data_IF_336809142298
#
_entry.id   IF_336809142298
#
_cell.length_a   1.000
_cell.length_b   1.000
_cell.length_c   1.000
_cell.angle_alpha   90.00
_cell.angle_beta   90.00
_cell.angle_gamma   90.00
#
_symmetry.space_group_name_H-M   'P 1'
#
loop_
_entity.id
_entity.type
_entity.pdbx_description
1 polymer ?
#
# COMPACT_ATOMS: atom_id res chain seq x y z
N UNK A 1 -20.93 -10.68 -1.07
CA UNK A 1 -22.06 -10.62 -0.16
C UNK A 1 -23.12 -11.55 0.00
N UNK A 2 -23.05 -12.24 1.37
CA UNK A 2 -24.19 -13.57 1.54
C UNK A 2 -25.60 -13.62 0.85
N UNK A 3 -25.93 -12.48 1.18
CA UNK A 3 -27.33 -11.85 0.65
C UNK A 3 -27.60 -12.31 -0.70
N UNK A 4 -26.32 -12.53 -1.69
CA UNK A 4 -26.26 -12.87 -2.88
C UNK A 4 -26.80 -14.35 -3.42
N UNK A 5 -26.66 -14.97 -2.24
CA UNK A 5 -28.09 -16.47 -2.29
C UNK A 5 -28.93 -15.99 -2.41
N UNK A 6 -29.53 -14.90 -2.03
CA UNK A 6 -31.19 -15.10 -2.01
C UNK A 6 -31.54 -14.59 -4.16
N UNK A 7 -30.46 -14.34 -4.48
CA UNK A 7 -30.75 -14.10 -5.38
C UNK A 7 -30.32 -15.35 -6.81
N UNK A 8 -29.93 -16.31 -6.34
CA UNK A 8 -29.92 -17.28 -6.80
C UNK A 8 -31.00 -18.46 -6.73
N UNK A 9 -32.02 -18.17 -7.50
CA UNK A 9 -33.04 -18.91 -7.65
C UNK A 9 -32.77 -20.64 -8.73
N UNK A 10 -33.72 -20.98 -7.84
CA UNK A 10 -32.85 -22.62 -8.31
C UNK A 10 -32.96 -22.96 -9.39
N UNK A 11 -33.81 -22.44 -10.48
CA UNK A 11 -33.49 -22.21 -11.63
C UNK A 11 -32.74 -21.36 -12.57
N UNK A 12 -32.22 -20.26 -11.61
CA UNK A 12 -31.23 -19.36 -12.10
C UNK A 12 -30.00 -19.86 -12.95
N UNK A 13 -29.53 -19.52 -13.94
CA UNK A 13 -28.34 -19.52 -14.60
C UNK A 13 -27.29 -19.55 -13.64
N UNK A 14 -26.95 -18.57 -12.67
CA UNK A 14 -26.16 -17.93 -12.60
C UNK A 14 -25.82 -18.84 -10.85
N UNK A 15 -26.75 -20.07 -10.80
CA UNK A 15 -26.65 -21.19 -9.49
C UNK A 15 -26.71 -22.72 -9.85
N UNK A 16 -25.75 -22.67 -10.57
CA UNK A 16 -25.47 -24.28 -11.02
C UNK A 16 -25.89 -24.78 -9.49
N UNK A 17 -26.88 -25.56 -9.43
CA UNK A 17 -26.47 -26.42 -7.88
C UNK A 17 -25.58 -27.73 -7.92
N UNK A 18 -25.10 -28.03 -9.20
CA UNK A 18 -23.53 -28.43 -9.36
C UNK A 18 -22.52 -28.31 -8.96
N UNK A 19 -22.76 -27.14 -8.96
CA UNK A 19 -21.65 -26.10 -8.45
C UNK A 19 -21.40 -25.72 -7.69
N UNK A 20 -22.25 -24.97 -6.75
CA UNK A 20 -22.68 -24.36 -5.79
C UNK A 20 -23.46 -24.89 -4.63
N UNK A 21 -24.19 -25.57 -4.78
CA UNK A 21 -25.10 -26.70 -3.98
C UNK A 21 -24.19 -27.74 -2.87
N UNK A 22 -23.40 -28.59 -4.30
CA UNK A 22 -22.74 -29.70 -3.58
C UNK A 22 -21.76 -29.46 -2.47
N UNK A 23 -20.70 -28.10 -2.72
CA UNK A 23 -20.10 -27.90 -2.01
C UNK A 23 -20.13 -26.01 -1.41
N UNK A 24 -20.96 -25.70 -0.10
CA UNK A 24 -21.03 -24.80 0.08
C UNK A 24 -19.51 -24.12 0.52
N UNK A 25 -18.18 -25.09 1.15
CA UNK A 25 -17.35 -24.14 1.30
C UNK A 25 -16.78 -23.37 0.20
N UNK A 26 -16.56 -24.08 -1.35
CA UNK A 26 -16.16 -23.98 -2.17
C UNK A 26 -16.87 -22.47 -2.55
N UNK A 27 -17.92 -22.63 -2.67
CA UNK A 27 -18.99 -21.25 -2.94
C UNK A 27 -18.86 -20.44 -2.34
N UNK A 28 -18.45 -20.30 -0.38
CA UNK A 28 -17.96 -19.17 0.08
C UNK A 28 -16.30 -18.52 -0.55
N UNK A 29 -15.53 -19.42 0.11
CA UNK A 29 -14.50 -19.67 -0.93
C UNK A 29 -13.82 -18.31 -2.19
N UNK A 30 -15.51 -18.56 -3.11
CA UNK A 30 -14.99 -18.07 -4.41
C UNK A 30 -15.51 -17.04 -4.64
N UNK A 31 -17.00 -16.82 -3.93
CA UNK A 31 -17.56 -15.25 -3.25
C UNK A 31 -16.58 -13.85 -2.55
N UNK A 32 -16.28 -14.68 -1.76
CA UNK A 32 -15.16 -13.41 -1.21
C UNK A 32 -13.94 -13.68 -2.21
N UNK A 33 -13.22 -14.20 -2.71
CA UNK A 33 -12.41 -13.87 -3.88
C UNK A 33 -13.07 -13.64 -4.86
N UNK A 34 -13.56 -13.04 -4.80
CA UNK A 34 -14.77 -12.69 -6.48
C UNK A 34 -14.89 -11.24 -6.29
N UNK A 35 -15.46 -11.12 -5.31
CA UNK A 35 -16.27 -9.76 -4.65
C UNK A 35 -15.07 -8.76 -4.31
N UNK A 36 -13.73 -9.35 -3.89
CA UNK A 36 -12.98 -8.74 -2.82
C UNK A 36 -11.76 -8.44 -4.22
N UNK A 37 -11.95 -8.95 -4.99
CA UNK A 37 -10.74 -8.54 -5.67
C UNK A 37 -9.21 -8.78 -4.93
N UNK A 38 -8.57 -7.31 -5.61
CA UNK A 38 -7.13 -7.64 -4.76
C UNK A 38 -7.21 -7.09 -2.95
N UNK A 39 -8.30 -7.64 -2.61
CA UNK A 39 -8.13 -7.22 -1.11
C UNK A 39 -7.84 -8.71 -0.48
N UNK A 40 -6.87 -8.83 0.70
CA UNK A 40 -6.88 -9.60 1.72
C UNK A 40 -8.24 -9.21 2.76
N UNK A 41 -8.92 -10.89 2.78
CA UNK A 41 -9.89 -10.34 3.47
C UNK A 41 -9.62 -11.53 4.51
N UNK A 42 -9.77 -11.02 5.97
CA UNK A 42 -9.89 -11.97 7.18
C UNK A 42 -11.08 -12.47 7.58
N UNK A 43 -10.84 -13.76 7.35
CA UNK A 43 -12.31 -14.31 7.56
C UNK A 43 -12.38 -15.63 8.54
N UNK A 44 -11.37 -15.25 9.69
CA UNK A 44 -10.73 -16.06 10.44
C UNK A 44 -11.68 -16.66 11.26
N UNK A 45 -13.17 -15.78 11.39
CA UNK A 45 -14.31 -16.37 12.05
C UNK A 45 -15.26 -17.22 11.14
N UNK A 46 -14.69 -16.95 10.07
CA UNK A 46 -15.45 -18.12 8.95
C UNK A 46 -14.89 -19.19 9.25
N UNK A 47 -13.89 -19.62 9.54
CA UNK A 47 -13.29 -20.96 9.58
C UNK A 47 -14.42 -21.88 10.44
N UNK A 48 -14.98 -22.83 9.84
CA UNK A 48 -15.30 -23.75 10.20
C UNK A 48 -16.91 -23.89 11.16
N UNK A 49 -17.46 -22.52 11.37
CA UNK A 49 -18.84 -22.09 11.93
C UNK A 49 -19.76 -21.65 10.99
N UNK A 50 -19.52 -21.11 9.74
CA UNK A 50 -20.77 -20.99 8.70
C UNK A 50 -20.85 -21.96 7.87
N UNK A 51 -20.70 -23.15 8.35
CA UNK A 51 -21.48 -24.66 7.84
C UNK A 51 -23.09 -23.73 7.97
N UNK A 52 -22.75 -22.93 6.63
CA UNK A 52 -23.83 -22.99 5.90
C UNK A 52 -24.75 -24.48 5.52
N UNK A 53 -25.57 -25.05 6.23
CA UNK A 53 -25.56 -26.34 5.91
C UNK A 53 -26.42 -26.66 4.94
N UNK A 54 -26.96 -25.97 4.32
CA UNK A 54 -28.43 -25.52 4.08
C UNK A 54 -28.61 -24.97 3.17
N UNK A 55 -27.50 -25.89 1.80
CA UNK A 55 -28.58 -25.55 0.40
C UNK A 55 -29.23 -26.87 0.54
N UNK A 56 -30.66 -26.58 -0.29
CA UNK A 56 -31.68 -27.60 -0.77
C UNK A 56 -30.94 -28.43 -2.03
N UNK A 57 -31.25 -29.60 -2.15
CA UNK A 57 -31.29 -30.06 -3.05
C UNK A 57 -31.59 -29.38 -4.48
N UNK A 58 -31.54 -28.54 -4.32
CA UNK A 58 -32.06 -27.30 -5.80
C UNK A 58 -31.18 -26.05 -5.37
N UNK A 59 -30.21 -26.54 -4.33
CA UNK A 59 -29.10 -25.15 -4.48
C UNK A 59 -29.29 -23.91 -3.72
N UNK A 60 -30.92 -23.98 -3.34
CA UNK A 60 -30.91 -22.90 -2.31
C UNK A 60 -31.83 -22.71 -1.67
N UNK A 61 -31.66 -22.18 -0.65
CA UNK A 61 -32.48 -22.41 0.70
C UNK A 61 -32.62 -20.60 1.24
N UNK A 62 -34.13 -20.39 1.32
CA UNK A 62 -34.12 -18.98 1.58
C UNK A 62 -33.64 -19.61 3.22
N UNK A 63 -32.70 -18.83 3.80
CA UNK A 63 -32.71 -18.92 5.00
C UNK A 63 -33.79 -18.21 5.67
N UNK A 64 -34.21 -18.81 6.88
CA UNK A 64 -35.24 -18.62 7.31
C UNK A 64 -35.33 -16.97 8.09
N UNK A 65 -36.28 -15.92 8.24
CA UNK A 65 -35.51 -14.63 8.91
C UNK A 65 -35.04 -14.87 10.46
N UNK A 66 -34.05 -14.15 10.41
CA UNK A 66 -33.64 -14.41 11.26
C UNK A 66 -31.98 -15.05 11.46
N UNK A 67 -32.13 -16.06 10.74
CA UNK A 67 -31.05 -16.75 10.49
C UNK A 67 -29.72 -15.99 9.75
N UNK A 68 -30.30 -15.13 8.97
CA UNK A 68 -29.65 -14.49 8.30
C UNK A 68 -28.34 -13.65 8.88
N UNK A 69 -29.27 -13.22 9.80
CA UNK A 69 -28.95 -11.78 10.88
C UNK A 69 -28.04 -12.46 12.58
N UNK A 70 -28.45 -13.92 12.17
CA UNK A 70 -27.45 -15.23 13.27
C UNK A 70 -26.08 -15.23 12.97
N UNK A 71 -25.82 -15.62 11.38
CA UNK A 71 -24.79 -16.24 10.74
C UNK A 71 -24.12 -14.80 10.56
N UNK A 72 -24.54 -13.69 10.20
CA UNK A 72 -23.95 -12.31 9.70
C UNK A 72 -23.22 -11.71 10.89
N UNK A 73 -24.01 -11.96 12.30
CA UNK A 73 -23.59 -11.21 13.86
C UNK A 73 -22.65 -12.43 14.14
N UNK A 74 -22.50 -13.67 14.09
CA UNK A 74 -21.26 -14.58 14.02
C UNK A 74 -19.88 -14.58 13.34
N UNK A 75 -20.04 -13.99 11.94
CA UNK A 75 -19.20 -13.86 11.36
C UNK A 75 -18.43 -12.54 11.81
N UNK A 76 -18.82 -11.99 12.48
CA UNK A 76 -17.95 -10.61 12.99
C UNK A 76 -17.71 -9.65 11.88
N UNK A 77 -16.66 -8.49 12.38
CA UNK A 77 -16.28 -7.53 11.02
C UNK A 77 -15.20 -8.45 10.36
N UNK A 78 -15.48 -8.52 8.88
CA UNK A 78 -14.43 -8.70 7.82
C UNK A 78 -13.32 -7.08 7.51
N UNK A 79 -12.31 -7.62 8.44
CA UNK A 79 -11.25 -6.69 7.78
C UNK A 79 -10.65 -6.75 6.63
N UNK A 80 -10.83 -5.83 5.76
CA UNK A 80 -10.54 -6.06 4.33
C UNK A 80 -8.96 -4.83 4.58
N UNK A 81 -7.78 -5.56 4.82
CA UNK A 81 -6.66 -5.25 4.33
C UNK A 81 -5.99 -5.11 2.80
N UNK A 82 -6.48 -4.10 1.95
CA UNK A 82 -5.80 -3.91 0.83
C UNK A 82 -4.42 -4.42 0.58
N UNK A 83 -4.20 -5.08 -0.26
CA UNK A 83 -3.14 -5.78 -0.68
C UNK A 83 -2.33 -4.58 -1.53
N UNK A 84 -1.35 -3.71 -0.87
CA UNK A 84 -0.56 -2.69 -1.10
C UNK A 84 0.67 -3.22 -1.91
N UNK A 85 1.08 -3.13 -2.95
CA UNK A 85 2.09 -3.34 -3.73
C UNK A 85 3.02 -2.61 -3.48
N UNK A 86 4.22 -2.93 -3.37
CA UNK A 86 5.53 -2.20 -2.95
C UNK A 86 5.59 -1.61 -4.50
N UNK A 87 6.12 -0.20 -4.05
CA UNK A 87 6.13 1.12 -5.47
C UNK A 87 7.20 1.42 -4.98
N UNK A 88 8.22 1.67 -6.24
CA UNK A 88 9.60 2.16 -6.32
C UNK A 88 9.79 2.91 -7.44
N UNK A 89 10.34 4.24 -7.28
CA UNK A 89 10.61 5.49 -7.76
C UNK A 89 12.44 5.04 -8.46
N UNK A 90 12.34 5.33 -9.41
CA UNK A 90 13.62 5.26 -9.45
C UNK A 90 13.65 6.93 -9.65
N UNK A 91 14.79 7.14 -8.54
CA UNK A 91 15.54 8.43 -8.70
C UNK A 91 16.68 9.29 -9.28
N UNK A 92 16.55 10.22 -9.84
CA UNK A 92 17.80 11.03 -10.31
C UNK A 92 17.72 12.83 -10.08
N UNK A 93 18.88 13.38 -10.21
CA UNK A 93 18.98 14.69 -9.89
C UNK A 93 18.95 15.38 -11.43
N UNK A 94 18.43 16.03 -11.55
CA UNK A 94 18.82 17.08 -12.84
C UNK A 94 18.36 18.79 -12.40
N UNK A 95 18.61 19.80 -13.00
CA UNK A 95 18.27 20.94 -13.12
C UNK A 95 17.03 21.35 -13.74
N UNK A 96 16.19 21.76 -12.70
CA UNK A 96 15.09 22.04 -12.61
C UNK A 96 14.65 23.25 -11.60
N UNK A 97 13.26 23.54 -12.07
CA UNK A 97 12.56 24.53 -10.55
C UNK A 97 12.33 23.75 -9.16
N UNK A 98 13.37 24.31 -8.29
CA UNK A 98 12.77 24.20 -7.37
C UNK A 98 11.35 24.00 -6.51
N UNK A 99 11.19 23.00 -5.91
CA UNK A 99 10.21 22.85 -5.36
C UNK A 99 9.97 23.79 -3.76
N UNK A 100 8.85 24.25 -4.06
CA UNK A 100 8.53 25.88 -3.03
C UNK A 100 9.43 26.52 -3.24
N UNK A 101 10.35 27.23 -4.50
CA UNK A 101 11.16 27.36 -4.69
C UNK A 101 10.69 29.17 -5.90
N UNK A 102 9.42 29.32 -5.11
CA UNK A 102 9.11 30.65 -6.44
C UNK A 102 9.68 30.90 -7.45
N UNK A 103 9.59 30.00 -8.17
CA UNK A 103 10.07 29.97 -9.86
C UNK A 103 11.76 29.92 -10.24
N UNK A 104 12.56 29.53 -8.89
CA UNK A 104 14.19 29.59 -8.86
C UNK A 104 14.52 28.19 -9.48
N UNK A 105 15.82 27.99 -9.94
CA UNK A 105 15.72 26.23 -10.39
C UNK A 105 17.04 26.54 -9.84
N UNK A 106 17.61 25.20 -9.80
CA UNK A 106 18.44 24.55 -9.11
C UNK A 106 18.33 22.88 -9.42
N UNK A 107 19.04 22.11 -8.34
CA UNK A 107 19.30 20.72 -8.57
C UNK A 107 17.66 20.03 -8.08
N UNK A 108 16.94 19.53 -8.66
CA UNK A 108 15.80 18.80 -7.95
C UNK A 108 15.53 17.19 -8.69
N UNK A 109 15.06 16.70 -7.39
CA UNK A 109 14.51 15.26 -7.76
C UNK A 109 13.30 15.09 -8.93
N UNK A 110 13.81 14.07 -10.03
CA UNK A 110 13.22 13.10 -11.20
C UNK A 110 12.93 12.21 -10.64
N UNK A 111 11.34 11.46 -9.94
CA UNK A 111 11.23 10.40 -9.31
C UNK A 111 9.88 9.58 -10.90
N UNK A 112 10.92 9.05 -11.57
CA UNK A 112 10.58 8.23 -12.57
C UNK A 112 10.13 9.03 -13.72
N UNK A 113 11.10 10.24 -13.64
CA UNK A 113 11.21 11.14 -14.72
C UNK A 113 10.23 12.30 -14.49
N UNK A 114 9.80 12.52 -13.68
CA UNK A 114 8.61 13.25 -13.10
C UNK A 114 9.26 14.29 -12.19
N UNK A 115 9.56 15.22 -12.22
CA UNK A 115 10.45 16.52 -11.94
C UNK A 115 9.45 17.07 -10.13
N UNK A 116 10.08 17.08 -9.11
CA UNK A 116 9.29 17.35 -7.78
C UNK A 116 8.14 16.78 -8.00
N UNK A 117 7.78 15.57 -7.72
CA UNK A 117 6.45 14.82 -8.02
C UNK A 117 5.78 14.66 -6.55
N UNK A 118 4.25 15.45 -6.37
CA UNK A 118 3.58 15.22 -5.76
C UNK A 118 3.20 13.15 -5.23
N UNK A 119 3.37 13.00 -4.21
CA UNK A 119 2.68 11.59 -4.28
C UNK A 119 1.44 11.29 -3.34
N UNK A 120 0.54 10.21 -3.65
CA UNK A 120 -0.51 9.87 -2.99
C UNK A 120 -0.35 8.68 -2.60
N UNK A 121 -0.06 7.81 -1.51
CA UNK A 121 0.20 6.55 -1.39
C UNK A 121 -0.61 5.99 -0.02
N UNK A 122 -1.57 4.74 -0.21
CA UNK A 122 -1.76 4.29 1.08
C UNK A 122 -1.25 4.33 2.17
N UNK A 123 -1.59 3.95 3.58
CA UNK A 123 -1.08 3.90 4.43
C UNK A 123 -0.55 2.03 4.12
N UNK A 124 0.81 2.10 4.96
CA UNK A 124 1.13 0.46 4.79
C UNK A 124 1.93 -0.03 3.36
N UNK A 125 1.56 0.53 2.61
CA UNK A 125 2.23 0.61 1.10
C UNK A 125 3.89 0.96 1.36
N UNK A 126 4.70 -0.19 1.03
CA UNK A 126 6.32 -0.09 0.84
C UNK A 126 6.35 1.11 0.01
N UNK A 127 7.24 2.39 -0.05
CA UNK A 127 7.47 2.93 -0.60
C UNK A 127 9.71 2.84 -0.87
N UNK A 128 9.74 2.30 -2.13
CA UNK A 128 11.38 2.45 -2.44
C UNK A 128 11.81 4.08 -3.10
N UNK A 129 12.66 4.84 -2.67
CA UNK A 129 13.43 5.37 -3.41
C UNK A 129 14.62 5.07 -4.04
N UNK A 130 15.01 4.73 -5.10
CA UNK A 130 16.38 3.70 -5.88
C UNK A 130 16.82 5.22 -6.08
N UNK A 131 18.21 5.51 -5.59
CA UNK A 131 19.26 6.51 -6.07
C UNK A 131 20.75 5.96 -6.69
N UNK A 132 20.51 4.76 -7.54
CA UNK A 132 21.60 4.15 -8.14
C UNK A 132 22.20 5.01 -9.08
N UNK A 133 21.95 6.23 -9.86
CA UNK A 133 22.30 6.47 -10.73
C UNK A 133 23.60 7.73 -10.52
N UNK A 134 24.15 8.14 -10.68
CA UNK A 134 25.45 8.88 -10.55
C UNK A 134 25.21 10.55 -10.38
N UNK A 135 23.80 10.74 -10.84
CA UNK A 135 23.67 12.04 -11.03
C UNK A 135 22.66 12.56 -9.13
N UNK A 136 22.92 11.50 -8.49
CA UNK A 136 22.24 11.25 -7.20
C UNK A 136 23.64 11.74 -5.83
N UNK A 137 24.80 11.91 -6.50
CA UNK A 137 26.03 11.53 -6.07
C UNK A 137 26.08 13.44 -5.28
N UNK A 138 26.12 13.07 -3.39
CA UNK A 138 25.98 14.10 -2.98
C UNK A 138 24.50 14.85 -2.43
N UNK A 139 23.67 13.55 -3.18
CA UNK A 139 21.87 14.12 -2.31
C UNK A 139 21.13 12.84 -1.94
N UNK A 140 21.67 12.55 -0.61
CA UNK A 140 21.17 11.63 -0.39
C UNK A 140 19.47 12.07 0.12
N UNK A 141 18.49 11.04 -0.59
CA UNK A 141 17.34 11.96 -0.34
C UNK A 141 16.91 11.14 1.21
N UNK A 142 15.96 11.98 1.96
CA UNK A 142 15.50 11.84 3.26
C UNK A 142 14.10 11.72 3.08
N UNK A 143 13.20 11.69 3.98
CA UNK A 143 12.19 11.34 4.38
C UNK A 143 11.37 12.13 5.35
N UNK A 144 10.99 13.26 5.40
CA UNK A 144 10.65 14.30 6.70
C UNK A 144 8.93 14.21 7.11
N UNK A 145 8.65 14.69 8.51
CA UNK A 145 7.45 15.74 8.62
C UNK A 145 7.44 17.14 8.40
N UNK A 146 8.75 17.93 7.62
CA UNK A 146 9.04 19.52 8.31
C UNK A 146 9.24 20.17 6.61
N UNK A 147 8.21 20.47 6.03
CA UNK A 147 9.04 21.34 4.62
C UNK A 147 10.00 22.30 4.97
N UNK A 148 10.02 22.84 6.45
CA UNK A 148 10.67 24.39 6.40
C UNK A 148 12.12 23.87 6.99
N UNK A 149 12.04 22.64 8.25
CA UNK A 149 13.67 21.79 8.58
C UNK A 149 13.27 20.55 8.54
N UNK A 150 14.08 20.37 7.22
CA UNK A 150 13.58 19.14 6.98
C UNK A 150 14.68 17.86 7.57
N UNK A 151 15.69 18.18 8.15
CA UNK A 151 17.23 17.38 8.27
C UNK A 151 16.61 17.29 10.02
N UNK A 152 16.26 17.79 10.77
CA UNK A 152 15.67 18.21 12.06
C UNK A 152 14.53 17.14 12.38
N UNK A 153 13.61 17.11 11.24
CA UNK A 153 12.41 16.29 11.27
C UNK A 153 12.26 14.95 10.60
N UNK A 154 13.83 13.99 10.71
CA UNK A 154 13.77 12.93 9.44
C UNK A 154 12.59 11.79 10.36
N UNK A 155 11.99 11.19 9.19
CA UNK A 155 10.96 10.14 9.77
C UNK A 155 12.07 8.98 10.15
N UNK A 156 11.99 8.33 11.23
CA UNK A 156 13.20 7.17 11.82
C UNK A 156 12.03 6.13 12.29
N UNK A 157 10.53 5.85 11.74
CA UNK A 157 9.73 4.43 12.08
C UNK A 157 9.66 4.34 11.14
N UNK A 158 9.55 2.89 10.35
CA UNK A 158 9.48 1.99 9.77
C UNK A 158 10.56 2.21 7.98
N UNK A 159 11.88 2.78 8.05
CA UNK A 159 12.38 3.23 7.13
C UNK A 159 13.47 2.09 7.19
N UNK A 160 13.90 2.24 6.21
CA UNK A 160 15.27 0.99 5.97
C UNK A 160 16.16 1.88 4.91
N UNK A 161 17.50 2.07 5.27
CA UNK A 161 18.22 2.87 4.44
C UNK A 161 19.57 1.86 3.92
N UNK A 162 19.76 1.75 2.82
CA UNK A 162 20.57 0.87 2.04
C UNK A 162 21.64 1.43 1.39
N UNK A 163 23.06 1.20 1.42
CA UNK A 163 23.85 1.85 0.61
C UNK A 163 25.06 -0.23 0.37
N UNK A 164 24.53 -0.38 -0.72
CA UNK A 164 24.95 -1.52 -1.41
C UNK A 164 24.40 -3.20 0.28
N UNK A 165 23.23 -2.67 0.89
CA UNK A 165 22.94 -3.34 1.67
C UNK A 165 22.31 -2.37 3.08
N UNK A 166 22.23 -2.93 4.21
CA UNK A 166 21.28 -1.87 5.12
C UNK A 166 22.01 -1.29 5.85
N UNK A 167 21.75 -0.06 5.97
CA UNK A 167 22.93 0.76 7.00
C UNK A 167 22.37 1.52 7.80
N UNK A 168 22.51 2.39 8.66
CA UNK A 168 22.57 3.33 9.56
C UNK A 168 21.84 4.98 8.65
N UNK A 169 21.09 5.20 9.52
CA UNK A 169 20.84 6.97 8.81
C UNK A 169 21.86 7.64 8.70
N UNK A 170 22.84 7.66 9.66
CA UNK A 170 24.18 8.43 10.01
C UNK A 170 24.97 8.14 8.59
N UNK A 171 25.29 6.69 8.18
CA UNK A 171 26.31 6.67 7.32
C UNK A 171 25.68 6.91 6.18
N UNK A 172 24.03 6.71 5.46
CA UNK A 172 23.55 6.73 4.59
C UNK A 172 23.68 8.25 4.29
N UNK A 173 23.10 9.30 5.03
CA UNK A 173 23.31 10.70 4.95
C UNK A 173 24.96 11.39 4.85
N UNK A 174 25.96 10.41 4.55
CA UNK A 174 27.23 10.44 5.01
C UNK A 174 27.27 10.42 3.46
N UNK A 175 27.96 12.01 2.84
CA UNK A 175 28.19 11.74 1.46
C UNK A 175 29.12 10.76 1.19
N UNK A 176 30.24 11.42 1.19
CA UNK A 176 31.54 10.14 1.02
C UNK A 176 30.91 8.59 0.58
N UNK A 177 30.39 7.97 1.82
CA UNK A 177 29.41 6.72 1.83
C UNK A 177 28.49 6.68 0.88
N UNK A 178 27.66 7.59 1.09
CA UNK A 178 26.60 7.69 -0.70
C UNK A 178 27.64 7.31 -1.44
N UNK A 179 28.62 7.94 -2.28
CA UNK A 179 28.66 8.23 -3.27
C UNK A 179 29.55 7.42 -4.13
N UNK A 180 30.09 6.18 -2.44
CA UNK A 180 30.67 5.17 -2.55
C UNK A 180 30.03 3.83 -2.58
N UNK A 181 29.14 3.88 -2.78
CA UNK A 181 28.14 2.69 -2.81
C UNK A 181 27.47 2.50 -4.15
N UNK A 182 27.08 1.86 -4.69
CA UNK A 182 26.81 1.13 -6.03
C UNK A 182 25.34 0.82 -5.95
N UNK A 183 24.61 0.58 -4.80
CA UNK A 183 23.76 0.35 -4.71
C UNK A 183 22.92 1.35 -3.38
N UNK A 184 21.93 2.58 -3.99
CA UNK A 184 21.27 3.55 -2.54
C UNK A 184 19.93 3.63 -2.81
N UNK A 185 19.37 3.10 -1.58
CA UNK A 185 17.82 3.57 -1.81
C UNK A 185 17.00 3.56 -0.24
N UNK A 186 16.49 4.13 0.20
CA UNK A 186 15.80 4.54 1.02
C UNK A 186 13.99 3.47 0.93
N UNK A 187 13.60 2.92 1.69
CA UNK A 187 12.76 2.41 1.76
C UNK A 187 11.43 2.82 3.34
N UNK A 188 10.47 3.19 3.08
CA UNK A 188 9.71 3.31 4.14
C UNK A 188 8.33 2.99 3.87
N UNK A 189 7.69 2.58 4.80
CA UNK A 189 6.17 1.68 4.96
C UNK A 189 5.32 2.52 6.31
N UNK A 190 4.85 3.87 5.36
CA UNK A 190 4.19 4.47 6.28
C UNK A 190 3.12 3.77 7.26
N UNK A 191 2.73 3.79 8.44
CA UNK A 191 1.88 2.96 9.21
C UNK A 191 0.62 4.27 9.11
N UNK A 192 0.73 5.01 9.51
CA UNK A 192 -0.10 6.79 9.62
C UNK A 192 -0.52 7.41 8.67
N UNK A 193 -1.91 8.14 8.45
CA UNK A 193 -2.12 9.06 7.42
C UNK A 193 -1.37 10.28 7.73
N UNK A 194 -1.32 11.05 6.71
CA UNK A 194 -0.81 12.20 6.99
C UNK A 194 -0.18 13.45 5.75
N UNK A 195 0.67 14.41 5.91
CA UNK A 195 1.33 14.90 4.93
C UNK A 195 2.99 14.41 5.16
N UNK A 196 3.77 14.36 4.51
CA UNK A 196 5.32 14.45 4.63
C UNK A 196 6.06 14.74 3.49
N UNK A 197 7.24 15.11 3.18
CA UNK A 197 7.87 15.43 2.25
C UNK A 197 9.17 14.04 2.09
N UNK A 198 9.70 14.29 1.00
CA UNK A 198 11.24 13.53 0.53
C UNK A 198 11.66 15.00 0.24
N UNK A 199 13.07 14.77 0.77
CA UNK A 199 14.17 16.25 0.51
C UNK A 199 15.16 15.39 0.53
N UNK A 200 16.31 16.71 0.09
CA UNK A 200 17.70 16.40 0.00
C UNK A 200 18.10 16.38 1.20
N UNK A 201 18.76 15.81 2.31
CA UNK A 201 19.79 15.85 3.16
C UNK A 201 20.48 17.52 3.42
N UNK A 202 21.38 17.93 1.99
CA UNK A 202 22.39 18.30 2.10
C UNK A 202 21.50 19.88 1.57
N UNK A 203 20.79 19.75 0.38
CA UNK A 203 20.27 20.78 -0.25
C UNK A 203 18.91 21.42 0.33
N UNK A 204 18.01 20.50 0.75
CA UNK A 204 17.00 20.42 1.78
C UNK A 204 15.90 20.27 0.79
N UNK A 205 14.42 21.04 1.03
CA UNK A 205 13.54 20.38 0.66
C UNK A 205 13.03 21.28 -1.28
N UNK A 206 13.66 22.53 -1.35
CA UNK A 206 14.00 22.93 -2.77
C UNK A 206 13.85 21.43 -3.74
N UNK A 207 15.08 20.69 -3.30
CA UNK A 207 15.00 19.42 -4.47
C UNK A 207 14.18 18.14 -4.44
N UNK A 208 13.17 18.60 -3.53
CA UNK A 208 12.29 17.32 -2.94
C UNK A 208 10.96 17.63 -3.71
N UNK A 209 10.04 17.33 -2.94
CA UNK A 209 8.40 17.00 -3.10
C UNK A 209 7.35 16.38 -1.78
N UNK A 210 6.52 17.16 -1.81
CA UNK A 210 5.20 16.28 -1.15
C UNK A 210 5.03 14.72 -1.47
N UNK A 211 4.32 13.86 0.23
CA UNK A 211 4.13 13.51 0.20
C UNK A 211 2.91 12.34 0.96
N UNK A 212 1.59 12.80 0.51
CA UNK A 212 0.12 12.58 1.07
C UNK A 212 -0.07 11.17 1.23
N UNK A 213 0.27 10.74 2.74
CA UNK A 213 -0.47 9.32 3.09
C UNK A 213 -2.07 9.24 3.32
N UNK A 214 -2.44 8.71 2.58
CA UNK A 214 -4.11 8.12 2.81
C UNK A 214 -4.35 7.41 3.71
N UNK A 215 -5.61 7.08 4.36
CA UNK A 215 -6.24 6.36 5.11
C UNK A 215 -6.52 4.92 4.87
#
# INVERSE_FOLDING_TARGET
SLVHYSEFEPKSPQLDPKVYGADPQALRNTRVQHNIGNMTVNVGSFQGTLGIPTYSSDGMLPLPPGRRLDILSRVGRVEVNPVTNPITYVTTVATGELYLGGGSTGNAYFLGGARNMSLSIPKNTQITFQQNASSNDNHPLIITTSSSSPNTNIVTSNIVWNLDGTTTQSNYVNTTNFNGASARSVQWTPSAAGTFYYACYVHGIGMGGMITITG
#
